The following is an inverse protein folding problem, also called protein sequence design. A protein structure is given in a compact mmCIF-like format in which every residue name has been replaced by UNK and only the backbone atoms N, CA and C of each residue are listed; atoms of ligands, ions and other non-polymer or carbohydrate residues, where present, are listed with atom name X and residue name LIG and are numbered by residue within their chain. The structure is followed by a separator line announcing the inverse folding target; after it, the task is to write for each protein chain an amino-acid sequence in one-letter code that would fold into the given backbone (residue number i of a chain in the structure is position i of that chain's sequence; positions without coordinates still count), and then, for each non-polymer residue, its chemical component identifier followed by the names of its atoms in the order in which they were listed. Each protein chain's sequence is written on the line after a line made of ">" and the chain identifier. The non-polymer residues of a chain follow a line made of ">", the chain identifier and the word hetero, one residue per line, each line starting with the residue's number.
data_IF_774561720015
#
_entry.id   IF_774561720015
#
_cell.length_a   1.000
_cell.length_b   1.000
_cell.length_c   1.000
_cell.angle_alpha   90.00
_cell.angle_beta   90.00
_cell.angle_gamma   90.00
#
_symmetry.space_group_name_H-M   'P 1'
#
loop_
_entity.id
_entity.type
_entity.pdbx_description
1 polymer ?
#
# COMPACT_ATOMS: atom_id res chain seq x y z
N UNK A 1 71.56 -30.19 38.94
CA UNK A 1 69.94 -31.60 38.79
C UNK A 1 68.95 -30.87 39.00
N UNK A 2 68.21 -31.32 40.05
CA UNK A 2 67.31 -30.80 41.13
C UNK A 2 66.47 -29.31 39.98
N UNK A 3 67.24 -28.40 39.96
CA UNK A 3 66.50 -27.56 38.86
C UNK A 3 66.05 -27.45 37.50
N UNK A 4 66.96 -28.39 36.75
CA UNK A 4 66.80 -28.87 35.81
C UNK A 4 65.27 -29.96 35.30
N UNK A 5 65.31 -30.56 36.60
CA UNK A 5 63.83 -31.50 36.03
C UNK A 5 62.45 -31.12 36.68
N UNK A 6 62.70 -29.50 37.32
CA UNK A 6 61.40 -28.63 37.38
C UNK A 6 61.17 -28.21 36.24
N UNK A 7 62.21 -28.11 35.73
CA UNK A 7 61.68 -27.28 34.09
C UNK A 7 61.38 -28.58 33.38
N UNK A 8 61.40 -29.69 33.53
CA UNK A 8 61.42 -30.62 32.23
C UNK A 8 59.99 -30.79 32.44
N UNK A 9 59.41 -30.97 34.05
CA UNK A 9 57.85 -31.45 34.58
C UNK A 9 57.21 -30.10 34.37
N UNK A 10 57.48 -29.40 33.95
CA UNK A 10 56.50 -28.22 34.42
C UNK A 10 56.04 -28.10 32.96
N UNK A 11 57.50 -27.94 31.70
CA UNK A 11 56.94 -28.15 30.30
C UNK A 11 56.30 -29.38 29.72
N UNK A 12 56.31 -30.22 30.88
CA UNK A 12 55.19 -31.41 30.01
C UNK A 12 53.94 -31.19 30.88
N UNK A 13 53.69 -30.67 31.79
CA UNK A 13 52.57 -30.30 32.07
C UNK A 13 52.16 -29.22 31.37
N UNK A 14 52.55 -28.23 30.46
CA UNK A 14 51.82 -27.47 29.62
C UNK A 14 51.70 -28.73 28.63
N UNK A 15 52.49 -29.10 27.85
CA UNK A 15 52.07 -29.83 27.10
C UNK A 15 51.00 -30.83 26.68
N UNK A 16 50.38 -31.00 27.96
CA UNK A 16 49.14 -31.46 28.05
C UNK A 16 48.09 -30.82 28.09
N UNK A 17 47.64 -29.18 27.49
CA UNK A 17 46.71 -29.05 27.09
C UNK A 17 45.34 -29.79 26.82
N UNK A 18 45.01 -29.58 27.61
CA UNK A 18 43.31 -30.57 27.00
C UNK A 18 43.03 -30.54 24.97
N UNK A 19 42.98 -31.11 24.37
CA UNK A 19 42.45 -31.38 23.45
C UNK A 19 41.26 -31.91 23.74
N UNK A 20 40.32 -30.88 24.45
CA UNK A 20 39.05 -31.81 24.35
C UNK A 20 38.67 -31.58 23.19
N UNK A 21 39.24 -32.76 22.24
CA UNK A 21 38.16 -33.45 21.16
C UNK A 21 36.93 -33.75 21.57
N UNK A 22 35.86 -32.75 21.53
CA UNK A 22 34.15 -33.33 21.77
C UNK A 22 34.08 -33.72 20.28
N UNK A 23 34.20 -34.96 20.47
CA UNK A 23 33.88 -36.22 20.05
C UNK A 23 32.64 -36.74 20.43
N UNK A 24 31.84 -36.02 20.69
CA UNK A 24 30.00 -36.15 21.06
C UNK A 24 29.66 -36.39 19.89
N UNK A 25 29.31 -37.76 19.62
CA UNK A 25 28.65 -38.20 18.70
C UNK A 25 27.50 -38.73 19.22
N UNK A 26 26.28 -38.08 18.76
CA UNK A 26 24.88 -38.79 18.88
C UNK A 26 24.92 -39.26 17.77
N UNK A 27 24.54 -40.71 17.69
CA UNK A 27 24.27 -41.58 17.02
C UNK A 27 25.38 -41.48 15.56
N UNK A 28 26.27 -41.59 16.34
CA UNK A 28 27.17 -41.97 15.33
C UNK A 28 27.88 -40.57 14.51
N UNK A 29 27.33 -39.55 14.63
CA UNK A 29 27.38 -38.10 13.98
C UNK A 29 27.87 -37.06 14.81
N UNK A 30 29.05 -36.40 14.24
CA UNK A 30 29.56 -35.15 15.02
C UNK A 30 28.50 -33.90 14.70
N UNK A 31 28.85 -33.09 15.55
CA UNK A 31 27.70 -31.53 15.40
C UNK A 31 27.63 -31.22 14.29
N UNK A 32 28.51 -31.16 13.43
CA UNK A 32 28.94 -30.40 12.32
C UNK A 32 27.99 -31.48 11.10
N UNK A 33 28.75 -32.70 11.16
CA UNK A 33 27.35 -33.95 10.67
C UNK A 33 26.07 -33.53 10.62
N UNK A 34 25.57 -33.81 11.70
CA UNK A 34 23.98 -33.28 12.12
C UNK A 34 23.60 -31.75 11.50
N UNK A 35 24.41 -30.81 12.17
CA UNK A 35 23.99 -29.48 11.11
C UNK A 35 23.90 -29.64 9.48
N UNK A 36 24.74 -30.38 9.14
CA UNK A 36 25.20 -30.27 7.12
C UNK A 36 23.58 -31.27 6.95
N UNK A 37 23.64 -32.34 7.61
CA UNK A 37 22.22 -32.93 7.38
C UNK A 37 20.66 -32.33 7.57
N UNK A 38 21.03 -31.42 8.97
CA UNK A 38 19.93 -30.92 8.93
C UNK A 38 19.22 -29.66 7.77
N UNK A 39 20.35 -28.80 7.06
CA UNK A 39 20.30 -28.09 6.08
C UNK A 39 19.89 -28.48 5.22
N UNK A 40 20.94 -30.06 4.58
CA UNK A 40 20.24 -30.86 3.34
C UNK A 40 18.72 -31.09 3.48
N UNK A 41 18.18 -31.12 4.87
CA UNK A 41 16.61 -31.79 4.57
C UNK A 41 16.34 -30.75 4.24
N UNK A 42 16.58 -29.10 4.94
CA UNK A 42 15.50 -28.53 4.64
C UNK A 42 15.63 -28.20 3.08
N UNK A 43 16.95 -27.86 2.32
CA UNK A 43 17.07 -27.91 1.09
C UNK A 43 16.03 -29.01 -0.17
N UNK A 44 16.17 -30.10 0.35
CA UNK A 44 15.50 -31.54 -0.04
C UNK A 44 13.86 -30.72 -0.02
N UNK A 45 13.45 -30.84 1.28
CA UNK A 45 11.66 -29.77 1.46
C UNK A 45 11.61 -28.98 0.73
N UNK A 46 12.75 -27.72 0.03
CA UNK A 46 12.32 -26.74 -0.60
C UNK A 46 12.04 -27.54 -2.53
N UNK A 47 12.86 -28.15 -2.38
CA UNK A 47 13.17 -28.47 -4.19
C UNK A 47 11.99 -29.88 -4.39
N UNK A 48 11.50 -30.62 -3.22
CA UNK A 48 10.77 -31.88 -3.31
C UNK A 48 8.93 -31.22 -3.75
N UNK A 49 9.40 -29.65 -3.90
CA UNK A 49 7.50 -29.12 -4.40
C UNK A 49 7.66 -29.03 -6.37
N UNK A 50 7.18 -29.59 -6.11
CA UNK A 50 6.94 -30.10 -7.99
C UNK A 50 6.38 -28.89 -9.00
N UNK A 51 5.41 -28.27 -8.20
CA UNK A 51 5.34 -27.17 -8.61
C UNK A 51 5.32 -25.66 -8.31
N UNK A 52 6.60 -25.89 -7.15
CA UNK A 52 7.02 -24.63 -6.96
C UNK A 52 6.22 -24.42 -4.60
N UNK A 53 6.69 -22.93 -4.97
CA UNK A 53 5.96 -22.13 -3.42
C UNK A 53 5.46 -21.36 -4.09
N UNK A 54 4.64 -20.69 -3.45
CA UNK A 54 3.74 -19.34 -3.59
C UNK A 54 4.57 -18.50 -1.87
N UNK A 55 5.58 -17.66 -1.93
CA UNK A 55 5.92 -16.96 -0.72
C UNK A 55 4.80 -15.61 -0.30
N UNK A 56 4.31 -15.54 0.39
CA UNK A 56 3.59 -14.37 1.04
C UNK A 56 4.38 -13.94 1.67
N UNK A 57 5.19 -12.49 1.71
CA UNK A 57 5.79 -11.55 2.79
C UNK A 57 4.67 -10.23 3.45
N UNK A 58 4.46 -10.17 5.18
CA UNK A 58 3.96 -9.21 5.20
C UNK A 58 5.16 -8.72 6.28
N UNK A 59 5.37 -7.18 6.10
CA UNK A 59 6.39 -5.99 6.38
C UNK A 59 5.22 -5.60 8.03
N UNK A 60 6.26 -5.50 8.75
CA UNK A 60 5.65 -4.78 10.30
C UNK A 60 5.16 -3.55 9.85
N UNK A 61 5.35 -2.65 9.02
CA UNK A 61 5.44 -1.22 9.14
C UNK A 61 6.54 -0.75 9.67
N UNK A 62 7.54 -1.08 10.03
CA UNK A 62 8.82 -1.06 10.83
C UNK A 62 10.37 -0.91 9.49
N UNK A 63 10.89 -0.18 9.22
CA UNK A 63 11.82 -0.74 8.46
C UNK A 63 13.42 -0.34 8.85
N UNK A 64 14.55 -1.10 8.86
CA UNK A 64 15.44 -0.60 10.09
C UNK A 64 16.86 -0.43 9.32
N UNK A 65 17.88 0.58 9.42
CA UNK A 65 18.85 1.08 9.17
C UNK A 65 20.11 1.05 10.04
N UNK A 66 21.37 0.73 9.93
CA UNK A 66 21.91 0.93 10.98
C UNK A 66 21.61 1.16 12.35
N UNK A 67 20.74 -0.15 12.89
CA UNK A 67 20.36 0.70 14.36
C UNK A 67 18.89 1.34 14.24
N UNK A 68 18.90 2.61 13.53
CA UNK A 68 17.63 3.17 13.47
C UNK A 68 16.79 2.74 12.42
N UNK A 69 15.51 3.33 12.81
CA UNK A 69 13.87 2.72 12.48
C UNK A 69 13.16 3.63 11.85
N UNK A 70 12.56 3.69 10.74
CA UNK A 70 11.86 4.44 10.09
C UNK A 70 10.59 3.44 10.26
N UNK A 71 9.11 4.58 10.24
CA UNK A 71 7.83 3.80 10.65
C UNK A 71 6.86 4.13 8.93
N UNK A 72 6.17 3.11 8.73
CA UNK A 72 5.34 3.21 7.41
C UNK A 72 4.14 2.80 6.92
N UNK A 73 3.52 2.36 6.22
CA UNK A 73 2.95 1.53 5.56
C UNK A 73 3.05 -0.37 5.56
N UNK A 74 2.24 -0.57 6.37
CA UNK A 74 2.45 -2.15 6.18
C UNK A 74 1.90 -3.01 4.69
N UNK A 75 2.96 -3.49 3.85
CA UNK A 75 2.41 -3.97 2.74
C UNK A 75 2.52 -5.59 2.72
N UNK A 76 1.62 -6.12 2.06
CA UNK A 76 1.95 -7.86 1.76
C UNK A 76 2.21 -8.14 0.35
N UNK A 77 3.28 -8.64 0.27
CA UNK A 77 3.37 -9.08 -1.27
C UNK A 77 3.75 -10.44 -1.66
N UNK A 78 3.66 -10.88 -3.17
CA UNK A 78 3.70 -12.13 -2.76
C UNK A 78 4.42 -12.88 -4.20
N UNK A 79 4.96 -13.90 -3.92
CA UNK A 79 6.31 -14.17 -4.88
C UNK A 79 5.53 -15.76 -5.29
N UNK A 80 5.98 -15.98 -6.55
CA UNK A 80 6.00 -17.79 -7.18
C UNK A 80 7.48 -17.85 -6.86
N UNK A 81 7.94 -19.21 -6.51
CA UNK A 81 9.28 -19.29 -6.36
C UNK A 81 9.16 -21.09 -6.78
N UNK A 82 10.20 -21.44 -7.87
CA UNK A 82 10.71 -22.53 -7.98
C UNK A 82 12.27 -22.88 -7.75
N UNK A 83 12.37 -23.68 -6.57
CA UNK A 83 13.89 -24.06 -6.27
C UNK A 83 14.55 -25.05 -6.65
N UNK A 84 15.95 -25.54 -6.86
CA UNK A 84 16.48 -26.22 -7.65
C UNK A 84 17.46 -26.48 -6.76
N UNK A 85 17.76 -28.07 -6.85
CA UNK A 85 18.83 -28.74 -6.11
C UNK A 85 20.02 -28.20 -6.47
N UNK A 86 20.25 -26.95 -7.14
CA UNK A 86 22.00 -26.35 -7.67
C UNK A 86 21.82 -25.39 -6.70
N UNK A 87 20.90 -25.14 -5.98
CA UNK A 87 21.03 -23.68 -5.21
C UNK A 87 20.58 -22.47 -5.90
N UNK A 88 19.62 -22.59 -7.09
CA UNK A 88 19.15 -21.98 -7.64
C UNK A 88 17.88 -21.75 -7.40
N UNK A 89 17.16 -20.44 -7.40
CA UNK A 89 15.73 -20.31 -7.56
C UNK A 89 15.24 -19.49 -8.75
N UNK A 90 14.21 -19.43 -9.11
CA UNK A 90 13.06 -18.97 -10.06
C UNK A 90 11.84 -18.28 -9.73
N UNK A 91 12.08 -16.59 -9.85
CA UNK A 91 10.98 -16.55 -8.91
C UNK A 91 9.82 -15.20 -9.97
N UNK A 92 8.75 -15.36 -9.55
CA UNK A 92 7.90 -13.86 -10.30
C UNK A 92 7.01 -13.45 -8.89
N UNK A 93 7.50 -11.80 -9.16
CA UNK A 93 6.55 -11.15 -7.87
C UNK A 93 5.35 -10.52 -8.48
N UNK A 94 4.56 -10.07 -7.26
CA UNK A 94 3.38 -9.06 -7.57
C UNK A 94 3.57 -7.96 -7.23
N UNK A 95 5.05 -7.42 -7.00
CA UNK A 95 5.32 -6.41 -6.73
C UNK A 95 5.49 -5.01 -7.74
N UNK A 96 5.46 -5.18 -9.15
CA UNK A 96 5.42 -4.81 -9.92
C UNK A 96 4.89 -5.61 -11.41
N UNK A 97 4.68 -4.69 -12.61
CA UNK A 97 4.10 -5.10 -13.52
C UNK A 97 5.32 -5.93 -14.48
N UNK A 98 6.82 -5.31 -14.40
CA UNK A 98 7.46 -6.05 -15.06
C UNK A 98 8.25 -7.11 -14.29
N UNK A 99 8.19 -7.32 -12.82
CA UNK A 99 8.50 -8.68 -12.37
C UNK A 99 6.89 -9.67 -12.07
N UNK A 100 6.08 -9.26 -12.55
CA UNK A 100 4.87 -10.16 -12.90
C UNK A 100 5.16 -11.16 -13.90
N UNK A 101 5.74 -10.22 -15.31
CA UNK A 101 5.67 -10.24 -16.69
C UNK A 101 7.14 -11.37 -16.76
N UNK A 102 8.32 -11.13 -16.07
CA UNK A 102 9.32 -12.01 -16.21
C UNK A 102 10.47 -12.48 -14.96
N UNK A 103 10.13 -13.93 -15.24
CA UNK A 103 10.84 -14.82 -14.46
C UNK A 103 12.09 -14.59 -14.09
N UNK A 104 12.77 -14.34 -12.96
CA UNK A 104 13.99 -13.91 -12.47
C UNK A 104 14.46 -14.89 -11.80
N UNK A 105 16.15 -15.53 -12.29
CA UNK A 105 16.45 -16.48 -11.75
C UNK A 105 18.11 -16.17 -10.63
N UNK A 106 18.11 -16.14 -9.28
CA UNK A 106 18.76 -16.30 -8.73
C UNK A 106 19.46 -17.45 -7.91
N UNK A 107 20.42 -17.03 -7.17
CA UNK A 107 20.91 -18.29 -5.99
C UNK A 107 20.11 -17.80 -4.27
N UNK A 108 20.36 -19.02 -3.76
CA UNK A 108 19.80 -19.07 -2.61
C UNK A 108 21.16 -20.01 -1.67
N UNK A 109 20.85 -20.35 -0.46
CA UNK A 109 21.38 -21.19 0.49
C UNK A 109 20.50 -21.55 1.85
N UNK A 110 21.06 -22.50 2.78
CA UNK A 110 20.58 -22.33 4.17
C UNK A 110 21.52 -22.52 4.65
N UNK A 111 21.80 -21.38 5.60
CA UNK A 111 22.82 -21.26 6.50
C UNK A 111 22.52 -21.66 7.82
N UNK A 112 23.38 -22.09 9.00
CA UNK A 112 23.17 -22.17 10.22
C UNK A 112 23.39 -20.78 10.50
N UNK A 113 22.39 -19.63 10.72
CA UNK A 113 22.43 -18.99 11.62
C UNK A 113 22.25 -19.22 13.25
N UNK A 114 21.60 -18.06 13.97
CA UNK A 114 20.98 -18.62 15.32
C UNK A 114 20.11 -20.14 15.54
N UNK A 115 19.15 -19.95 14.51
CA UNK A 115 18.49 -20.84 13.40
C UNK A 115 18.60 -20.86 12.04
N UNK A 116 18.56 -21.61 11.58
CA UNK A 116 18.35 -22.40 10.02
C UNK A 116 17.59 -21.17 9.22
N UNK A 117 18.62 -20.66 8.09
CA UNK A 117 18.10 -19.57 7.11
C UNK A 117 17.89 -20.03 6.22
N UNK A 118 17.09 -19.19 5.42
CA UNK A 118 17.12 -19.44 3.67
C UNK A 118 17.23 -17.76 3.35
N UNK A 119 18.61 -17.91 2.64
CA UNK A 119 19.25 -16.38 2.27
C UNK A 119 19.02 -16.40 0.55
N UNK A 120 19.02 -15.20 0.25
CA UNK A 120 18.95 -14.99 -1.08
C UNK A 120 20.26 -14.57 -1.70
N UNK A 121 21.52 -14.66 -1.81
CA UNK A 121 22.77 -14.07 -2.29
C UNK A 121 22.90 -13.48 -3.01
N UNK A 122 22.10 -13.59 -4.04
CA UNK A 122 22.57 -12.63 -5.36
C UNK A 122 20.60 -11.66 -5.25
N UNK A 123 21.16 -10.22 -6.02
CA UNK A 123 20.22 -9.14 -6.76
C UNK A 123 19.22 -10.31 -7.16
N UNK A 124 17.94 -10.59 -6.31
CA UNK A 124 16.54 -11.44 -6.64
C UNK A 124 15.27 -10.11 -6.70
N UNK A 125 14.21 -10.63 -6.76
CA UNK A 125 13.02 -10.10 -6.92
C UNK A 125 12.95 -9.71 -4.86
N UNK A 126 13.16 -10.56 -4.72
CA UNK A 126 13.07 -9.95 -2.89
C UNK A 126 13.99 -8.97 -2.29
N UNK A 127 15.04 -8.60 -3.00
CA UNK A 127 15.85 -7.68 -2.71
C UNK A 127 15.55 -6.27 -3.37
N UNK A 128 14.64 -6.13 -4.50
CA UNK A 128 14.07 -4.57 -5.00
C UNK A 128 13.05 -3.93 -3.95
N UNK A 129 12.31 -4.48 -3.15
CA UNK A 129 11.64 -3.86 -1.99
C UNK A 129 12.30 -3.40 -1.11
N UNK A 130 13.41 -4.43 -0.60
CA UNK A 130 14.41 -4.25 -0.02
C UNK A 130 15.60 -3.05 0.42
N UNK A 131 15.59 -2.81 -1.02
CA UNK A 131 16.66 -1.34 -2.19
C UNK A 131 16.28 -0.57 -1.31
N UNK A 132 17.50 0.69 -0.42
CA UNK A 132 17.68 1.52 -0.05
C UNK A 132 17.58 2.55 -0.27
N UNK A 133 17.50 2.47 -1.47
CA UNK A 133 17.34 3.75 -3.02
C UNK A 133 15.60 3.80 -3.29
N UNK A 134 14.89 4.66 -2.86
CA UNK A 134 13.99 4.94 -3.22
C UNK A 134 13.21 5.32 -4.79
N UNK A 135 14.39 5.53 -5.60
CA UNK A 135 14.25 5.24 -7.03
C UNK A 135 13.76 3.97 -7.44
N UNK A 136 14.17 2.54 -6.71
CA UNK A 136 14.06 1.18 -6.95
C UNK A 136 13.03 0.99 -5.81
N UNK A 137 13.52 1.09 -4.86
CA UNK A 137 12.02 0.40 -4.15
C UNK A 137 10.96 1.18 -4.22
N UNK A 138 10.51 2.35 -4.48
CA UNK A 138 9.24 3.30 -4.62
C UNK A 138 9.00 3.36 -2.99
N UNK A 139 9.53 3.33 -1.80
CA UNK A 139 9.17 2.65 -0.80
C UNK A 139 9.21 4.63 0.25
N UNK A 140 8.06 4.72 0.35
CA UNK A 140 7.95 5.77 1.45
C UNK A 140 8.42 6.34 2.67
N UNK A 141 9.48 5.25 3.19
CA UNK A 141 10.18 5.58 4.43
C UNK A 141 11.27 6.28 4.07
N UNK A 142 11.65 6.54 2.97
CA UNK A 142 13.08 7.32 2.81
C UNK A 142 14.21 6.48 2.44
N UNK A 143 15.30 7.12 2.12
CA UNK A 143 16.68 6.34 1.83
C UNK A 143 17.05 6.51 2.78
N UNK A 144 17.52 5.12 2.23
CA UNK A 144 18.58 4.28 3.62
C UNK A 144 17.47 3.15 3.55
N UNK A 145 16.12 3.17 3.51
CA UNK A 145 15.01 2.08 3.89
C UNK A 145 14.49 1.53 2.76
N UNK A 146 14.03 0.19 2.58
CA UNK A 146 13.15 -0.27 1.69
C UNK A 146 11.36 -0.09 2.91
N UNK A 147 10.56 -0.82 2.13
CA UNK A 147 9.92 -1.52 2.69
C UNK A 147 9.34 -2.20 4.11
N UNK A 148 10.43 -2.21 4.30
CA UNK A 148 10.56 -2.99 5.80
C UNK A 148 10.72 -4.53 5.56
N UNK A 149 11.22 -5.27 4.11
CA UNK A 149 11.15 -6.27 3.85
C UNK A 149 12.32 -6.77 4.17
N UNK A 150 11.84 -8.40 3.90
CA UNK A 150 13.37 -8.73 4.11
C UNK A 150 14.19 -9.96 2.91
N UNK A 151 15.14 -10.66 2.83
CA UNK A 151 15.66 -11.08 1.92
C UNK A 151 16.66 -12.57 2.56
N UNK A 152 16.30 -12.48 3.55
CA UNK A 152 17.55 -13.25 4.61
C UNK A 152 15.81 -13.95 5.70
N UNK A 153 15.66 -15.11 5.87
CA UNK A 153 14.51 -15.55 6.60
C UNK A 153 15.02 -16.79 7.43
N UNK A 154 14.96 -16.25 9.04
CA UNK A 154 14.80 -17.73 9.62
C UNK A 154 13.60 -18.66 9.75
N UNK A 155 13.80 -19.77 9.78
CA UNK A 155 12.82 -20.96 9.81
C UNK A 155 12.10 -20.82 11.00
N UNK A 156 10.64 -20.15 11.26
CA UNK A 156 10.20 -19.97 12.47
C UNK A 156 9.46 -21.29 13.34
N UNK A 157 9.36 -22.31 12.21
CA UNK A 157 8.87 -23.63 12.92
C UNK A 157 10.15 -24.46 13.66
N UNK A 158 9.38 -24.83 14.79
CA UNK A 158 10.35 -24.92 15.95
C UNK A 158 10.77 -26.45 15.29
N UNK A 159 9.82 -27.14 14.87
CA UNK A 159 10.00 -28.57 14.26
C UNK A 159 11.11 -28.44 13.19
N UNK A 160 11.85 -30.03 13.23
CA UNK A 160 13.19 -29.77 12.42
C UNK A 160 12.14 -30.32 10.44
N UNK A 161 13.27 -30.17 9.79
CA UNK A 161 13.29 -30.03 8.29
C UNK A 161 11.93 -31.17 8.02
N UNK A 162 12.30 -32.30 8.23
CA UNK A 162 11.58 -33.70 8.27
C UNK A 162 9.83 -33.51 8.62
N UNK A 163 9.36 -32.61 9.65
CA UNK A 163 8.34 -32.42 9.83
C UNK A 163 7.20 -31.27 9.23
N UNK A 164 8.27 -30.37 8.75
CA UNK A 164 7.34 -29.01 7.75
C UNK A 164 6.64 -29.18 7.05
N UNK A 165 5.39 -28.74 7.11
CA UNK A 165 4.06 -29.25 6.39
C UNK A 165 4.29 -28.73 4.94
N UNK A 166 3.05 -28.51 4.52
CA UNK A 166 2.96 -27.93 2.70
C UNK A 166 2.72 -26.20 3.16
N UNK A 167 3.29 -25.67 4.21
CA UNK A 167 3.44 -24.89 4.68
C UNK A 167 4.43 -24.11 5.65
N UNK A 168 4.99 -23.50 5.35
CA UNK A 168 6.90 -22.99 6.00
C UNK A 168 6.50 -21.62 6.46
N UNK A 169 6.46 -21.36 7.42
CA UNK A 169 6.92 -20.04 8.19
C UNK A 169 8.20 -19.78 8.58
N UNK A 170 8.47 -18.46 8.13
CA UNK A 170 9.80 -17.83 8.51
C UNK A 170 9.95 -16.16 9.36
N UNK A 171 10.63 -15.79 9.63
CA UNK A 171 10.88 -14.15 10.03
C UNK A 171 12.10 -13.77 9.97
N UNK A 172 11.89 -12.52 9.18
CA UNK A 172 13.17 -12.10 8.49
C UNK A 172 14.06 -11.63 9.26
N UNK A 173 15.26 -11.78 8.87
CA UNK A 173 16.27 -11.70 10.12
C UNK A 173 16.72 -9.53 9.93
N UNK A 174 16.34 -9.19 9.01
CA UNK A 174 16.42 -7.56 9.25
C UNK A 174 15.33 -6.65 10.16
N UNK A 175 14.30 -7.27 9.19
CA UNK A 175 13.12 -5.92 9.46
C UNK A 175 11.96 -6.99 10.49
N UNK A 176 12.24 -8.09 10.56
CA UNK A 176 11.09 -9.16 11.19
C UNK A 176 9.80 -9.31 10.37
N UNK A 177 10.00 -9.12 8.80
CA UNK A 177 9.10 -9.35 8.13
C UNK A 177 8.55 -10.97 8.13
N UNK A 178 7.22 -10.99 8.02
CA UNK A 178 6.76 -12.52 8.33
C UNK A 178 6.69 -13.38 6.57
N UNK A 179 7.38 -14.30 7.00
CA UNK A 179 7.03 -14.91 5.48
C UNK A 179 6.69 -16.22 5.59
N UNK A 180 5.68 -16.64 4.54
CA UNK A 180 5.12 -18.10 4.45
C UNK A 180 5.27 -18.52 2.96
N UNK A 181 5.81 -19.64 2.75
CA UNK A 181 5.56 -20.15 1.42
C UNK A 181 4.55 -21.47 2.05
N UNK A 182 3.77 -21.75 0.76
CA UNK A 182 2.82 -22.58 0.63
C UNK A 182 3.07 -23.04 -0.65
N UNK A 183 3.11 -24.10 -0.57
CA UNK A 183 3.23 -25.17 -2.07
C UNK A 183 2.30 -25.26 -2.86
N UNK A 184 2.88 -24.50 -4.04
CA UNK A 184 1.85 -24.64 -5.26
C UNK A 184 0.64 -25.87 -5.49
N UNK A 185 -0.18 -25.19 -6.43
CA UNK A 185 -0.61 -26.26 -7.39
C UNK A 185 0.02 -26.70 -8.22
N UNK A 186 -0.55 -27.50 -9.43
CA UNK A 186 -0.16 -27.52 -11.10
C UNK A 186 -0.49 -26.22 -11.41
N UNK A 187 -2.14 -26.15 -11.09
CA UNK A 187 -3.10 -24.74 -11.66
C UNK A 187 -2.50 -23.14 -11.16
N UNK A 188 -1.83 -23.10 -9.93
CA UNK A 188 -1.14 -21.94 -9.91
C UNK A 188 -0.03 -21.78 -10.25
N UNK A 189 1.07 -22.80 -10.64
CA UNK A 189 1.79 -22.71 -11.43
C UNK A 189 1.91 -22.36 -12.70
N UNK A 190 1.21 -23.62 -13.34
CA UNK A 190 0.24 -22.47 -14.61
C UNK A 190 -0.37 -21.44 -14.40
N UNK A 191 -0.75 -20.46 -14.04
CA UNK A 191 -1.31 -19.61 -14.03
C UNK A 191 -0.20 -18.32 -13.88
N UNK A 192 0.86 -18.72 -12.49
CA UNK A 192 2.25 -17.54 -12.84
C UNK A 192 2.48 -17.89 -14.29
N UNK A 193 3.20 -18.69 -14.51
CA UNK A 193 4.28 -19.20 -16.08
C UNK A 193 3.23 -18.33 -17.12
N UNK A 194 1.81 -18.30 -17.11
CA UNK A 194 0.79 -17.46 -18.15
C UNK A 194 0.90 -16.18 -18.17
N UNK A 195 1.83 -15.80 -17.05
CA UNK A 195 1.52 -14.37 -16.81
C UNK A 195 0.06 -13.86 -16.24
N UNK A 196 -0.49 -14.34 -15.48
CA UNK A 196 -1.99 -13.71 -15.33
C UNK A 196 -1.54 -13.08 -13.95
N UNK A 197 -0.71 -12.81 -13.18
CA UNK A 197 -0.22 -11.74 -12.25
C UNK A 197 -0.42 -10.53 -12.93
N UNK A 198 0.44 -10.15 -14.02
CA UNK A 198 0.52 -9.37 -15.01
C UNK A 198 -1.36 -9.04 -15.64
N UNK A 199 -1.87 -9.85 -15.76
CA UNK A 199 -3.38 -9.81 -16.45
C UNK A 199 -3.64 -9.10 -15.04
N UNK A 200 -3.85 -9.58 -13.81
CA UNK A 200 -4.29 -9.37 -12.62
C UNK A 200 -4.35 -7.65 -12.18
N UNK A 201 -2.99 -7.19 -12.73
CA UNK A 201 -2.50 -5.75 -12.16
C UNK A 201 -3.47 -5.12 -13.49
N UNK A 202 -3.61 -5.43 -14.87
CA UNK A 202 -4.32 -5.28 -15.86
C UNK A 202 -5.66 -5.03 -15.17
N UNK A 203 -6.57 -5.91 -14.93
CA UNK A 203 -7.43 -5.85 -14.38
C UNK A 203 -8.07 -5.21 -13.52
N UNK A 204 -7.10 -4.87 -12.42
CA UNK A 204 -7.33 -3.78 -11.21
C UNK A 204 -7.40 -2.61 -11.68
N UNK A 205 -6.53 -2.23 -12.77
CA UNK A 205 -6.58 -1.31 -13.52
C UNK A 205 -8.19 -0.95 -14.29
N UNK A 206 -9.04 -1.40 -14.55
CA UNK A 206 -10.19 -1.39 -14.86
C UNK A 206 -11.31 -1.05 -13.96
N UNK A 207 -10.76 -0.52 -12.60
CA UNK A 207 -11.23 0.59 -11.39
C UNK A 207 -11.10 1.94 -11.96
N UNK A 208 -9.75 2.05 -12.79
CA UNK A 208 -9.86 3.21 -13.24
C UNK A 208 -11.02 3.44 -14.35
N UNK A 209 -11.35 2.53 -15.09
CA UNK A 209 -12.22 2.83 -16.14
C UNK A 209 -13.63 3.18 -15.83
N UNK A 210 -14.08 3.26 -14.65
CA UNK A 210 -14.88 3.61 -13.86
C UNK A 210 -14.74 5.00 -13.76
N UNK A 211 -15.53 5.80 -14.16
CA UNK A 211 -15.27 7.26 -14.25
C UNK A 211 -15.97 7.92 -12.35
N UNK A 212 -17.17 7.39 -11.77
CA UNK A 212 -17.56 7.79 -10.44
C UNK A 212 -16.42 7.21 -9.56
N UNK A 213 -16.38 8.18 -8.37
CA UNK A 213 -15.46 8.22 -7.17
C UNK A 213 -15.28 6.78 -7.15
N UNK A 214 -16.91 6.67 -6.14
CA UNK A 214 -17.56 5.36 -5.48
C UNK A 214 -17.38 4.27 -6.30
N UNK A 215 -16.87 3.44 -6.02
CA UNK A 215 -16.91 2.06 -6.81
C UNK A 215 -17.98 1.42 -5.41
N UNK A 216 -18.59 0.97 -6.65
CA UNK A 216 -19.46 -0.07 -5.44
C UNK A 216 -19.60 -1.79 -5.85
N UNK A 217 -19.12 -2.10 -4.97
CA UNK A 217 -19.06 -4.12 -4.99
C UNK A 217 -20.64 -4.47 -4.51
N UNK A 218 -21.40 -5.01 -5.68
CA UNK A 218 -21.96 -5.66 -4.93
C UNK A 218 -22.13 -7.45 -5.33
N UNK A 219 -22.31 -7.88 -3.83
CA UNK A 219 -21.51 -9.48 -3.57
C UNK A 219 -22.94 -10.12 -2.53
N UNK A 220 -23.13 -11.49 -3.00
CA UNK A 220 -24.22 -11.75 -2.13
C UNK A 220 -25.38 -11.38 -1.80
N UNK A 221 -25.80 -10.00 -2.89
CA UNK A 221 -26.84 -9.38 -2.40
C UNK A 221 -26.36 -8.43 -1.28
N UNK A 222 -25.53 -7.76 -0.63
CA UNK A 222 -24.80 -6.54 -0.07
C UNK A 222 -24.03 -5.54 -1.17
N UNK A 223 -24.29 -4.86 -0.93
CA UNK A 223 -23.48 -3.40 -1.19
C UNK A 223 -22.37 -2.93 -0.74
N UNK A 224 -21.08 -2.79 -0.82
CA UNK A 224 -19.85 -2.85 -0.56
C UNK A 224 -19.21 -1.06 -1.19
N UNK A 225 -18.98 -0.54 -0.79
CA UNK A 225 -18.07 1.04 -1.78
C UNK A 225 -16.60 0.38 -1.05
N UNK A 226 -15.86 0.59 -2.40
CA UNK A 226 -14.34 0.18 -1.68
C UNK A 226 -13.73 1.07 -2.38
N UNK A 227 -12.31 1.76 -1.75
CA UNK A 227 -11.74 1.80 -2.20
C UNK A 227 -9.96 1.53 -2.23
N UNK A 228 -9.68 1.37 -3.76
CA UNK A 228 -8.37 0.61 -3.67
C UNK A 228 -7.11 1.92 -3.41
N UNK A 229 -6.24 1.70 -2.49
CA UNK A 229 -4.99 2.50 -2.51
C UNK A 229 -3.97 1.43 -3.14
N UNK A 230 -3.48 1.70 -4.39
CA UNK A 230 -2.09 0.53 -4.66
C UNK A 230 -0.72 1.15 -4.30
N UNK A 231 -0.90 1.93 -3.80
CA UNK A 231 0.67 2.71 -3.38
C UNK A 231 1.05 2.02 -2.15
N UNK A 232 -0.10 1.51 -0.97
CA UNK A 232 -0.14 1.11 0.81
C UNK A 232 -0.31 -0.01 0.60
N UNK A 233 -0.89 -0.70 -0.92
CA UNK A 233 -1.67 -2.03 -1.16
C UNK A 233 -2.92 -2.66 -0.12
N UNK A 234 -3.73 -1.01 0.13
CA UNK A 234 -4.88 -1.39 0.67
C UNK A 234 -6.08 -1.40 0.26
N UNK A 235 -7.09 -2.01 0.45
CA UNK A 235 -8.61 -2.20 0.05
C UNK A 235 -9.32 -2.18 1.50
N UNK A 236 -10.15 -0.68 1.27
CA UNK A 236 -11.23 -0.50 2.12
C UNK A 236 -12.41 -0.86 1.66
N UNK A 237 -13.23 -1.14 2.56
CA UNK A 237 -14.48 -1.70 2.39
C UNK A 237 -15.17 -0.89 3.08
N UNK A 238 -16.26 -0.29 2.22
CA UNK A 238 -17.01 0.50 3.32
C UNK A 238 -18.86 -0.39 3.13
N UNK A 239 -19.49 -0.41 4.21
CA UNK A 239 -21.03 -1.51 4.46
C UNK A 239 -21.97 -0.83 4.71
N UNK A 240 -23.40 -0.83 4.97
CA UNK A 240 -24.86 -0.89 6.00
C UNK A 240 -24.40 -1.96 6.69
N UNK A 241 -24.75 -2.43 7.71
CA UNK A 241 -25.13 -3.48 8.70
C UNK A 241 -26.51 -3.64 8.87
N UNK A 242 -27.29 -4.95 9.47
CA UNK A 242 -28.49 -4.98 9.30
C UNK A 242 -28.95 -4.17 10.38
N UNK A 243 -28.25 -3.80 11.38
CA UNK A 243 -28.75 -3.12 12.47
C UNK A 243 -29.07 -1.10 11.47
N UNK A 244 -28.38 -1.02 10.59
CA UNK A 244 -28.02 0.13 9.40
C UNK A 244 -26.89 1.27 10.10
N UNK A 245 -25.94 0.64 10.65
CA UNK A 245 -24.42 1.25 11.17
C UNK A 245 -23.57 1.26 9.76
N UNK A 246 -23.14 2.04 10.05
CA UNK A 246 -21.81 2.36 9.18
C UNK A 246 -20.75 1.21 9.80
N UNK A 247 -19.96 0.11 8.57
CA UNK A 247 -19.30 -0.47 9.00
C UNK A 247 -17.86 -0.26 7.89
N UNK A 248 -16.86 -0.54 8.29
CA UNK A 248 -15.41 -0.17 7.71
C UNK A 248 -14.61 -0.71 7.95
N UNK A 249 -14.27 -1.79 6.64
CA UNK A 249 -12.69 -2.94 7.09
C UNK A 249 -11.83 -2.12 5.97
N UNK A 250 -10.29 -2.23 6.35
CA UNK A 250 -9.11 -1.89 5.80
C UNK A 250 -8.65 -3.31 5.78
N UNK A 251 -8.07 -3.75 4.75
CA UNK A 251 -7.12 -4.61 4.33
C UNK A 251 -6.39 -4.15 3.62
N UNK A 252 -4.78 -5.54 3.60
CA UNK A 252 -3.58 -5.29 2.85
C UNK A 252 -3.83 -6.78 1.72
N UNK A 253 -4.11 -6.01 0.83
CA UNK A 253 -4.01 -7.24 -0.64
C UNK A 253 -2.83 -7.38 -0.81
N UNK A 254 -2.63 -8.86 -2.07
CA UNK A 254 -1.50 -9.31 -2.58
C UNK A 254 -2.39 -10.39 -3.69
N UNK A 255 -1.72 -10.03 -4.84
CA UNK A 255 -1.58 -10.30 -6.42
C UNK A 255 -1.06 -11.92 -6.16
N UNK A 256 -1.83 -13.09 -6.30
CA UNK A 256 -1.28 -14.38 -7.13
C UNK A 256 -1.88 -14.94 -8.62
N UNK A 257 -1.65 -15.81 -9.18
CA UNK A 257 -2.03 -16.32 -10.17
C UNK A 257 -3.51 -16.73 -10.52
N UNK A 258 -3.96 -16.48 -9.09
CA UNK A 258 -5.64 -16.69 -9.43
C UNK A 258 -6.18 -15.46 -9.44
N UNK A 259 -5.78 -14.12 -8.36
CA UNK A 259 -6.85 -13.37 -7.81
C UNK A 259 -5.93 -12.41 -7.00
N UNK A 260 -6.78 -11.23 -6.59
CA UNK A 260 -6.56 -10.46 -5.39
C UNK A 260 -7.05 -10.84 -4.29
N UNK A 261 -5.48 -11.37 -3.18
CA UNK A 261 -6.10 -11.55 -1.97
C UNK A 261 -6.12 -10.95 -0.92
N UNK A 262 -7.14 -10.91 0.34
CA UNK A 262 -6.55 -10.19 1.58
C UNK A 262 -5.77 -10.72 2.31
N UNK A 263 -4.94 -10.06 2.91
CA UNK A 263 -4.13 -10.66 4.12
C UNK A 263 -4.73 -10.90 5.49
N UNK A 264 -5.90 -9.98 5.33
CA UNK A 264 -6.92 -10.40 6.51
C UNK A 264 -8.23 -10.51 5.74
N UNK A 265 -9.52 -12.07 5.95
CA UNK A 265 -10.84 -11.66 5.69
C UNK A 265 -11.23 -10.43 6.05
N UNK A 266 -12.37 -9.75 4.99
CA UNK A 266 -13.19 -9.22 5.33
C UNK A 266 -14.29 -9.78 5.76
N UNK A 267 -15.38 -9.52 7.13
CA UNK A 267 -16.50 -10.59 7.50
C UNK A 267 -17.87 -9.70 7.66
N UNK A 268 -18.99 -9.73 7.49
CA UNK A 268 -19.79 -9.20 7.22
C UNK A 268 -21.11 -10.01 7.71
N UNK A 269 -21.13 -10.83 8.85
CA UNK A 269 -22.14 -11.13 9.11
C UNK A 269 -21.77 -12.70 8.97
N UNK A 270 -22.52 -13.33 8.32
CA UNK A 270 -22.23 -14.26 7.84
C UNK A 270 -21.37 -14.38 6.22
N UNK A 271 -21.33 -13.93 5.60
CA UNK A 271 -20.56 -12.96 4.58
C UNK A 271 -18.74 -13.31 4.57
N UNK A 272 -17.81 -13.70 4.20
CA UNK A 272 -16.50 -13.91 4.29
C UNK A 272 -16.02 -13.69 3.30
N UNK A 273 -15.16 -12.56 2.76
CA UNK A 273 -14.45 -11.91 1.25
C UNK A 273 -12.71 -12.44 2.10
N UNK A 274 -12.36 -13.28 1.32
CA UNK A 274 -11.22 -13.66 1.54
C UNK A 274 -10.08 -13.28 0.11
N UNK A 275 -10.95 -12.68 -0.95
CA UNK A 275 -9.95 -12.25 -1.80
C UNK A 275 -10.99 -11.94 -2.99
N UNK A 276 -10.65 -11.48 -4.50
CA UNK A 276 -11.42 -10.94 -5.76
C UNK A 276 -10.72 -11.70 -6.46
N UNK A 277 -11.43 -12.82 -7.33
CA UNK A 277 -10.99 -13.27 -8.35
C UNK A 277 -11.73 -13.07 -10.00
N UNK A 278 -11.18 -13.89 -11.06
CA UNK A 278 -11.97 -13.51 -12.46
C UNK A 278 -12.35 -12.31 -12.59
N UNK A 279 -11.59 -11.52 -12.58
CA UNK A 279 -11.77 -10.54 -13.12
C UNK A 279 -11.84 -9.93 -14.24
N UNK A 280 -13.28 -9.50 -14.90
CA UNK A 280 -13.78 -9.48 -16.27
C UNK A 280 -14.46 -7.90 -16.24
N UNK A 281 -13.79 -7.80 -17.45
CA UNK A 281 -14.19 -6.17 -17.93
C UNK A 281 -15.32 -6.07 -18.77
N UNK A 282 -16.31 -5.67 -18.85
CA UNK A 282 -17.46 -4.87 -19.68
C UNK A 282 -17.43 -3.48 -20.20
N UNK A 283 -16.82 -3.06 -21.30
CA UNK A 283 -16.66 -1.63 -21.57
C UNK A 283 -18.15 -0.95 -21.99
N UNK A 284 -19.06 -1.94 -21.97
CA UNK A 284 -20.73 -1.70 -22.57
C UNK A 284 -21.18 -1.11 -21.48
N UNK A 285 -21.03 -1.60 -20.72
CA UNK A 285 -22.03 -1.26 -19.12
C UNK A 285 -21.16 -1.10 -18.36
N UNK A 286 -19.58 -0.63 -18.45
CA UNK A 286 -19.08 0.04 -17.10
C UNK A 286 -18.83 -0.88 -16.44
N UNK A 287 -18.73 -2.39 -16.15
CA UNK A 287 -19.06 -3.06 -14.97
C UNK A 287 -17.90 -3.95 -14.97
N UNK A 288 -16.96 -4.31 -13.58
CA UNK A 288 -15.83 -5.29 -13.82
C UNK A 288 -17.04 -6.74 -13.11
N UNK A 289 -16.75 -7.85 -13.56
CA UNK A 289 -17.58 -8.74 -13.13
C UNK A 289 -16.38 -9.14 -12.42
N UNK A 290 -16.59 -10.22 -11.01
CA UNK A 290 -15.58 -10.55 -9.99
C UNK A 290 -16.36 -12.11 -9.62
N UNK A 291 -15.71 -12.68 -9.07
CA UNK A 291 -15.47 -13.32 -8.19
C UNK A 291 -15.41 -13.63 -6.52
N UNK A 292 -16.08 -14.17 -5.46
CA UNK A 292 -15.37 -14.17 -4.51
C UNK A 292 -15.66 -15.56 -3.75
N UNK A 293 -14.94 -16.58 -3.71
CA UNK A 293 -15.22 -17.79 -3.79
C UNK A 293 -16.39 -18.51 -4.93
N UNK A 294 -17.25 -19.02 -3.84
CA UNK A 294 -18.71 -19.16 -5.24
C UNK A 294 -19.34 -18.32 -5.23
N UNK A 295 -19.36 -17.10 -4.80
CA UNK A 295 -20.35 -15.70 -4.91
C UNK A 295 -19.98 -14.85 -6.52
N UNK A 296 -20.57 -14.96 -7.54
CA UNK A 296 -20.10 -13.76 -8.35
C UNK A 296 -20.97 -12.35 -7.66
N UNK A 297 -20.46 -11.54 -8.20
CA UNK A 297 -20.10 -10.25 -7.77
C UNK A 297 -20.00 -9.40 -9.13
N UNK A 298 -20.43 -7.50 -8.72
CA UNK A 298 -20.35 -6.76 -9.85
C UNK A 298 -19.77 -5.33 -9.21
N UNK A 299 -18.52 -4.78 -9.47
CA UNK A 299 -17.97 -3.68 -9.38
C UNK A 299 -18.74 -2.55 -10.41
N UNK A 300 -19.46 -1.55 -10.01
CA UNK A 300 -19.67 -0.42 -11.17
C UNK A 300 -19.05 0.95 -10.06
N UNK A 301 -19.57 1.79 -11.04
CA UNK A 301 -19.76 3.30 -10.61
C UNK A 301 -21.20 3.64 -9.72
N UNK A 302 -21.02 4.57 -8.60
CA UNK A 302 -22.15 4.81 -7.64
C UNK A 302 -22.13 6.12 -7.72
N UNK A 303 -23.00 7.28 -8.51
CA UNK A 303 -23.57 8.56 -8.00
C UNK A 303 -23.05 9.16 -6.41
N UNK A 304 -23.98 8.07 -5.61
CA UNK A 304 -23.81 8.54 -4.17
C UNK A 304 -22.75 7.45 -3.39
N UNK A 305 -22.14 7.70 -1.83
CA UNK A 305 -21.75 6.81 -1.11
C UNK A 305 -23.21 5.74 -0.82
N UNK A 306 -22.60 4.92 0.05
CA UNK A 306 -23.29 3.81 0.59
C UNK A 306 -24.15 4.57 1.96
N UNK A 307 -23.71 5.78 2.28
CA UNK A 307 -23.91 6.46 3.26
C UNK A 307 -23.53 7.62 3.63
N UNK A 308 -23.85 8.73 3.37
CA UNK A 308 -22.93 9.94 3.38
C UNK A 308 -22.79 10.30 4.94
N UNK A 309 -21.36 10.93 5.33
CA UNK A 309 -21.23 11.31 6.64
C UNK A 309 -21.40 12.97 7.05
N UNK A 310 -22.58 12.94 7.14
CA UNK A 310 -23.21 14.32 7.20
C UNK A 310 -22.14 15.28 8.27
N UNK A 311 -21.43 14.72 9.00
CA UNK A 311 -20.18 15.70 9.51
C UNK A 311 -18.94 15.77 9.24
N UNK A 312 -18.46 15.14 8.37
CA UNK A 312 -17.53 15.37 7.65
C UNK A 312 -16.90 16.68 7.20
N UNK A 313 -18.01 17.15 6.42
CA UNK A 313 -17.45 18.55 5.85
C UNK A 313 -17.32 19.54 7.08
N UNK A 314 -18.38 19.76 8.40
CA UNK A 314 -18.01 20.40 9.69
C UNK A 314 -16.47 20.24 10.36
N UNK A 315 -16.26 18.96 10.75
CA UNK A 315 -14.56 18.49 10.97
C UNK A 315 -13.91 19.15 9.88
N UNK A 316 -14.04 19.06 8.68
CA UNK A 316 -12.94 19.80 7.55
C UNK A 316 -13.00 21.31 8.11
N UNK A 317 -13.90 22.16 7.87
CA UNK A 317 -13.86 23.33 8.23
C UNK A 317 -13.64 23.91 9.27
N UNK A 318 -14.10 22.90 10.46
CA UNK A 318 -13.44 23.33 11.88
C UNK A 318 -12.13 23.37 12.22
N UNK A 319 -11.68 22.16 12.06
CA UNK A 319 -10.11 21.98 11.36
C UNK A 319 -9.12 22.98 11.08
N UNK A 320 -9.52 23.59 10.02
CA UNK A 320 -8.39 24.78 9.37
C UNK A 320 -9.31 26.25 9.87
N UNK A 321 -10.16 26.35 10.51
CA UNK A 321 -10.78 27.13 11.10
C UNK A 321 -9.88 27.49 12.52
N UNK A 322 -9.93 26.96 13.65
CA UNK A 322 -9.43 26.52 14.61
C UNK A 322 -7.99 26.90 14.71
N UNK A 323 -7.32 26.16 13.24
CA UNK A 323 -5.70 26.42 13.27
C UNK A 323 -5.29 27.68 12.41
N UNK A 324 -6.47 28.55 12.15
CA UNK A 324 -5.86 29.80 11.76
C UNK A 324 -5.00 29.66 10.15
N UNK A 325 -5.53 28.25 9.08
CA UNK A 325 -4.96 28.04 7.94
C UNK A 325 -5.81 27.23 7.01
N UNK A 326 -5.33 27.00 6.16
CA UNK A 326 -5.73 26.37 4.87
C UNK A 326 -5.81 24.89 4.39
N UNK A 327 -6.60 24.54 3.75
CA UNK A 327 -7.02 23.07 2.88
C UNK A 327 -6.05 23.42 1.69
N UNK A 328 -5.39 22.60 1.32
CA UNK A 328 -4.35 22.80 0.29
C UNK A 328 -4.88 21.40 -0.42
N UNK A 329 -5.09 21.77 -2.17
CA UNK A 329 -5.34 20.73 -3.18
C UNK A 329 -3.93 21.31 -4.62
N UNK A 330 -3.48 20.18 -4.01
CA UNK A 330 -2.33 20.09 -5.54
C UNK A 330 -2.41 19.90 -6.89
N UNK A 331 -3.88 19.28 -7.50
CA UNK A 331 -4.12 19.91 -9.14
C UNK A 331 -5.53 20.02 -9.06
N UNK A 332 -6.18 20.62 -8.09
CA UNK A 332 -7.52 21.11 -8.61
C UNK A 332 -8.74 20.00 -8.99
N UNK A 333 -9.60 20.18 -9.81
CA UNK A 333 -10.31 19.26 -9.84
C UNK A 333 -10.56 18.44 -10.65
N UNK A 334 -11.06 17.03 -10.37
CA UNK A 334 -10.75 15.59 -11.21
C UNK A 334 -11.85 15.85 -11.71
N UNK A 335 -12.68 15.68 -13.07
CA UNK A 335 -13.54 15.54 -13.82
C UNK A 335 -13.54 14.44 -15.09
N UNK A 336 -14.22 13.60 -14.90
CA UNK A 336 -14.52 12.88 -15.93
C UNK A 336 -13.07 11.72 -16.48
N UNK A 337 -12.50 11.02 -15.13
CA UNK A 337 -11.40 10.79 -15.49
C UNK A 337 -9.88 11.07 -15.76
N UNK A 338 -10.12 12.70 -15.89
CA UNK A 338 -9.03 13.98 -16.06
C UNK A 338 -9.00 14.59 -14.83
N UNK A 339 -7.30 14.05 -14.21
CA UNK A 339 -6.89 15.57 -13.08
C UNK A 339 -6.68 16.57 -13.71
N UNK A 340 -6.59 17.78 -13.14
CA UNK A 340 -6.63 18.70 -13.36
C UNK A 340 -7.38 19.45 -14.54
N UNK A 341 -8.44 18.63 -14.71
CA UNK A 341 -9.80 19.00 -16.06
C UNK A 341 -9.36 20.36 -16.24
N UNK A 342 -9.70 21.55 -15.60
CA UNK A 342 -9.39 22.69 -15.57
C UNK A 342 -8.51 23.35 -15.90
N UNK A 343 -7.24 22.82 -15.95
CA UNK A 343 -5.45 23.47 -16.10
C UNK A 343 -5.19 24.62 -15.09
N UNK A 344 -5.48 23.95 -13.73
CA UNK A 344 -4.71 24.91 -12.62
C UNK A 344 -3.75 25.26 -12.43
N UNK A 345 -2.98 23.77 -12.68
CA UNK A 345 -1.47 23.52 -12.38
C UNK A 345 -0.55 24.62 -13.72
N UNK A 346 -0.83 25.08 -14.79
CA UNK A 346 -0.85 25.56 -15.65
C UNK A 346 -0.39 27.44 -15.27
N UNK A 347 -1.36 27.53 -14.13
CA UNK A 347 -1.29 28.62 -13.98
C UNK A 347 -0.35 29.45 -13.75
N UNK A 348 0.25 30.59 -14.08
CA UNK A 348 0.98 31.38 -13.89
C UNK A 348 0.52 32.92 -13.86
N UNK A 349 1.48 34.04 -13.11
CA UNK A 349 0.95 35.08 -13.25
C UNK A 349 2.61 35.98 -12.59
N UNK A 350 2.00 37.33 -12.39
CA UNK A 350 3.04 38.01 -12.08
C UNK A 350 3.53 37.78 -10.25
N UNK A 351 2.71 36.75 -9.92
CA UNK A 351 3.05 36.47 -8.35
C UNK A 351 3.40 34.91 -8.41
N UNK A 352 3.85 34.92 -9.84
CA UNK A 352 4.48 33.43 -9.98
C UNK A 352 3.64 31.74 -10.17
N UNK A 353 4.77 30.76 -10.26
CA UNK A 353 3.62 29.79 -10.74
C UNK A 353 2.29 29.32 -10.11
N UNK A 354 1.43 28.20 -10.50
CA UNK A 354 0.62 27.55 -9.42
C UNK A 354 1.46 26.80 -8.33
N UNK A 355 0.77 26.49 -6.99
CA UNK A 355 1.37 25.80 -5.69
C UNK A 355 0.36 24.89 -5.33
N UNK A 356 -0.49 25.62 -5.00
CA UNK A 356 -1.45 25.01 -4.24
C UNK A 356 -3.07 25.44 -5.39
N UNK A 357 -4.26 24.69 -4.50
CA UNK A 357 -5.23 25.50 -4.73
C UNK A 357 -5.95 25.60 -3.29
N UNK A 358 -5.80 26.50 -2.46
CA UNK A 358 -6.47 26.97 -0.91
C UNK A 358 -8.06 26.77 -0.77
N UNK A 359 -8.22 26.26 0.10
CA UNK A 359 -9.85 26.79 1.12
C UNK A 359 -9.52 26.94 2.00
N UNK A 360 -9.71 28.38 2.33
CA UNK A 360 -9.17 28.69 3.50
C UNK A 360 -10.34 29.27 4.59
N UNK A 361 -11.09 28.27 5.41
CA UNK A 361 -12.12 28.53 6.48
C UNK A 361 -11.76 29.95 7.50
N UNK A 362 -12.60 30.86 7.36
CA UNK A 362 -12.30 32.04 8.30
C UNK A 362 -11.63 32.86 8.19
N UNK A 363 -11.60 33.25 6.51
CA UNK A 363 -9.94 33.83 6.55
C UNK A 363 -10.11 35.13 6.73
N UNK A 364 -10.93 36.08 6.61
CA UNK A 364 -11.08 37.39 7.40
C UNK A 364 -12.29 37.91 8.47
N UNK A 365 -12.51 36.89 9.47
CA UNK A 365 -13.38 37.28 10.39
C UNK A 365 -14.83 37.02 9.85
N UNK A 366 -15.53 35.93 9.01
CA UNK A 366 -16.46 35.99 9.15
C UNK A 366 -16.72 35.49 7.27
N UNK A 367 -15.74 35.32 6.88
CA UNK A 367 -15.37 34.90 5.21
C UNK A 367 -14.48 33.70 4.58
N UNK A 368 -15.09 32.56 4.08
CA UNK A 368 -14.41 31.86 3.57
C UNK A 368 -13.32 32.34 2.12
N UNK A 369 -11.80 31.86 1.81
CA UNK A 369 -11.34 32.28 0.54
C UNK A 369 -11.47 31.04 0.14
N UNK A 370 -11.40 30.95 -1.58
CA UNK A 370 -11.36 29.75 -2.47
C UNK A 370 -10.17 30.35 -3.63
N UNK A 371 -8.72 29.89 -3.38
CA UNK A 371 -8.09 30.73 -4.28
C UNK A 371 -7.13 29.90 -4.54
N UNK A 372 -6.13 30.17 -5.71
CA UNK A 372 -5.06 29.31 -6.04
C UNK A 372 -3.81 30.21 -5.54
N UNK A 373 -2.95 29.78 -4.72
CA UNK A 373 -1.88 29.87 -4.64
C UNK A 373 -0.79 29.83 -5.11
N UNK A 374 -0.08 31.15 -5.13
CA UNK A 374 1.18 30.66 -6.43
C UNK A 374 2.54 31.48 -5.88
N UNK A 375 3.72 30.50 -6.25
CA UNK A 375 4.65 30.20 -5.83
C UNK A 375 5.88 31.16 -6.62
N UNK A 376 6.81 31.99 -6.51
CA UNK A 376 7.35 32.73 -6.36
C UNK A 376 8.90 32.80 -5.83
N UNK A 377 9.65 32.24 -6.44
CA UNK A 377 11.29 31.73 -5.43
C UNK A 377 10.88 31.23 -4.67
N UNK A 378 10.88 31.41 -3.21
CA UNK A 378 10.48 31.00 -1.90
C UNK A 378 9.38 31.04 -1.25
N UNK A 379 8.36 32.37 -1.99
CA UNK A 379 7.47 33.48 -1.32
C UNK A 379 6.17 32.17 -1.84
N UNK A 380 5.21 32.46 -1.08
CA UNK A 380 3.65 32.19 -1.24
C UNK A 380 3.35 33.54 -1.64
N UNK A 381 2.34 33.55 -2.32
CA UNK A 381 1.55 34.79 -2.88
C UNK A 381 0.19 34.49 -3.35
N UNK A 382 -0.97 35.07 -3.00
CA UNK A 382 -2.38 34.69 -3.23
C UNK A 382 -2.44 34.88 -5.01
N UNK A 383 -3.00 34.23 -5.85
CA UNK A 383 -3.93 34.65 -7.10
C UNK A 383 -4.62 35.72 -6.73
N UNK A 384 -4.29 36.80 -8.00
CA UNK A 384 -5.04 37.95 -8.42
C UNK A 384 -6.92 37.34 -8.32
N UNK A 385 -6.69 36.31 -8.90
CA UNK A 385 -8.67 35.81 -8.25
C UNK A 385 -8.74 35.15 -7.43
N UNK A 386 -9.87 34.87 -6.96
CA UNK A 386 -10.30 33.74 -6.57
C UNK A 386 -11.95 34.46 -5.73
N UNK A 387 -13.08 33.30 -4.84
CA UNK A 387 -13.60 33.77 -4.40
C UNK A 387 -13.90 33.68 -2.84
N UNK A 388 -14.53 34.41 -2.52
CA UNK A 388 -15.33 34.08 -0.88
C UNK A 388 -16.28 33.27 -0.82
N UNK A 389 -16.22 32.28 -0.09
CA UNK A 389 -17.32 31.87 0.61
C UNK A 389 -18.18 32.74 2.16
N UNK A 390 -19.14 32.05 2.11
CA UNK A 390 -20.34 32.32 3.38
C UNK A 390 -20.08 31.26 4.38
N UNK A 391 -19.34 31.22 5.21
CA UNK A 391 -19.33 30.59 6.33
C UNK A 391 -20.20 29.99 7.22
N UNK A 392 -20.46 29.07 7.96
CA UNK A 392 -20.32 28.04 7.70
C UNK A 392 -20.88 27.01 6.50
N UNK A 393 -19.94 25.93 5.68
CA UNK A 393 -20.85 25.01 4.92
C UNK A 393 -22.29 24.82 5.07
N UNK A 394 -23.45 24.95 4.63
CA UNK A 394 -24.60 24.24 4.88
C UNK A 394 -24.92 22.26 4.79
N UNK A 395 -24.91 22.26 5.72
CA UNK A 395 -25.20 20.47 5.39
C UNK A 395 -26.66 20.40 5.19
N UNK A 396 -26.87 19.26 3.97
CA UNK A 396 -28.29 18.88 4.33
C UNK A 396 -28.56 17.75 4.44
N UNK A 397 -29.64 18.04 4.18
CA UNK A 397 -30.44 16.24 5.49
C UNK A 397 -29.93 15.14 4.78
N UNK A 398 -29.44 15.00 3.49
CA UNK A 398 -29.03 13.41 2.93
C UNK A 398 -27.24 13.88 2.87
N UNK A 399 -26.98 14.51 3.96
CA UNK A 399 -25.30 14.49 4.16
C UNK A 399 -24.23 15.22 3.24
N UNK A 400 -25.18 16.13 2.29
CA UNK A 400 -24.16 16.78 1.07
C UNK A 400 -23.43 17.91 2.30
N UNK A 401 -22.40 18.50 1.19
CA UNK A 401 -21.96 20.00 2.08
C UNK A 401 -22.23 20.57 0.71
N UNK A 402 -22.99 22.09 0.90
CA UNK A 402 -23.07 22.83 0.33
C UNK A 402 -22.50 24.34 0.88
N UNK A 403 -21.20 24.79 -0.39
CA UNK A 403 -20.56 26.12 -0.08
C UNK A 403 -21.53 27.21 -0.87
N UNK A 404 -21.85 28.40 -0.13
CA UNK A 404 -22.36 29.35 -0.69
C UNK A 404 -21.39 30.46 -1.28
N UNK A 405 -21.74 30.77 -2.77
CA UNK A 405 -20.62 31.97 -2.96
C UNK A 405 -20.87 33.32 -1.99
N UNK A 406 -19.75 33.83 -2.01
CA UNK A 406 -20.02 35.47 -1.24
C UNK A 406 -19.68 36.60 -2.32
N UNK A 407 -19.09 36.01 -3.60
CA UNK A 407 -18.78 36.74 -4.53
C UNK A 407 -17.39 36.41 -4.57
N UNK A 408 -17.10 37.13 -5.82
CA UNK A 408 -15.77 36.94 -6.81
C UNK A 408 -14.70 38.47 -6.17
N UNK A 409 -13.52 38.04 -5.67
CA UNK A 409 -12.59 38.72 -4.97
C UNK A 409 -11.31 38.89 -6.26
N UNK A 410 -10.71 40.06 -5.98
CA UNK A 410 -9.89 40.58 -6.50
C UNK A 410 -8.84 40.73 -5.69
N UNK A 411 -7.56 40.33 -5.65
CA UNK A 411 -6.20 40.53 -4.75
C UNK A 411 -5.37 41.72 -4.63
N UNK A 412 -6.05 43.04 -3.89
CA UNK A 412 -5.54 43.82 -3.87
C UNK A 412 -6.27 45.28 -3.33
N UNK A 413 -7.48 44.80 -3.05
CA UNK A 413 -8.71 46.03 -2.75
C UNK A 413 -9.95 45.99 -4.08
N UNK A 414 -9.12 45.53 -5.03
CA UNK A 414 -10.42 45.76 -6.33
C UNK A 414 -11.10 44.47 -6.79
N UNK A 415 -13.00 44.75 -6.46
CA UNK A 415 -13.38 43.34 -7.27
C UNK A 415 -13.23 43.77 -8.61
N UNK A 416 -11.77 42.92 -9.01
CA UNK A 416 -11.77 42.51 -10.42
C UNK A 416 -12.59 41.03 -10.83
N UNK A 417 -13.75 41.03 -11.69
CA UNK A 417 -14.53 39.27 -11.77
C UNK A 417 -12.91 38.99 -12.75
N UNK A 418 -13.37 37.44 -11.77
CA UNK A 418 -12.58 36.02 -12.41
C UNK A 418 -12.70 35.91 -13.65
N UNK A 419 -11.79 35.74 -14.79
CA UNK A 419 -11.73 35.68 -16.00
C UNK A 419 -12.78 34.75 -16.46
N UNK A 420 -13.76 34.79 -17.12
CA UNK A 420 -14.88 34.26 -17.82
C UNK A 420 -14.16 32.51 -18.27
N UNK A 421 -14.85 31.27 -18.11
CA UNK A 421 -14.16 30.51 -19.01
C UNK A 421 -12.94 29.87 -18.51
N UNK A 422 -12.37 30.25 -18.00
CA UNK A 422 -10.79 30.13 -17.26
C UNK A 422 -10.67 29.64 -16.23
N UNK A 423 -9.58 28.81 -15.71
CA UNK A 423 -9.05 27.36 -14.49
C UNK A 423 -9.98 28.11 -13.60
N UNK A 424 -9.80 29.34 -13.07
CA UNK A 424 -10.20 29.72 -11.59
C UNK A 424 -11.99 29.77 -11.64
N UNK A 425 -12.37 30.52 -12.62
CA UNK A 425 -13.53 30.46 -12.67
C UNK A 425 -14.62 29.59 -12.83
N UNK A 426 -14.05 28.10 -13.69
CA UNK A 426 -14.20 26.66 -13.54
C UNK A 426 -14.46 26.19 -12.24
N UNK A 427 -13.49 26.22 -11.53
CA UNK A 427 -12.96 25.87 -10.19
C UNK A 427 -13.84 26.47 -9.29
N UNK A 428 -14.20 27.39 -9.27
CA UNK A 428 -15.19 28.48 -8.16
C UNK A 428 -16.39 28.04 -8.93
N UNK A 429 -17.16 27.87 -9.94
CA UNK A 429 -18.38 27.02 -10.50
C UNK A 429 -19.02 26.41 -9.97
N UNK A 430 -17.67 25.01 -10.23
CA UNK A 430 -17.38 23.74 -9.38
C UNK A 430 -17.64 23.73 -7.86
N UNK A 431 -16.67 24.53 -7.10
CA UNK A 431 -16.76 24.57 -5.53
C UNK A 431 -17.85 24.95 -5.00
N UNK A 432 -18.86 26.05 -5.50
CA UNK A 432 -20.22 26.77 -5.46
C UNK A 432 -21.44 26.12 -5.71
N UNK A 433 -21.19 24.98 -6.63
CA UNK A 433 -22.11 24.23 -7.10
C UNK A 433 -23.72 24.19 -6.51
N UNK A 434 -24.53 24.31 -6.37
CA UNK A 434 -25.98 24.30 -5.49
C UNK A 434 -25.92 22.52 -5.74
N UNK A 435 -25.17 21.33 -6.19
CA UNK A 435 -25.29 20.35 -6.76
C UNK A 435 -24.59 20.01 -5.14
N UNK A 436 -24.08 20.34 -4.39
CA UNK A 436 -23.32 20.52 -3.04
C UNK A 436 -22.23 18.89 -3.48
N UNK A 437 -21.92 18.29 -1.84
CA UNK A 437 -20.52 17.54 -2.16
C UNK A 437 -20.78 16.36 -1.43
N UNK A 438 -20.50 15.48 -1.60
CA UNK A 438 -20.40 14.06 -0.08
C UNK A 438 -19.21 14.35 0.13
N UNK A 439 -18.85 14.74 1.19
CA UNK A 439 -17.29 14.51 1.76
C UNK A 439 -17.18 13.65 2.99
N UNK A 440 -15.75 13.27 1.97
CA UNK A 440 -15.31 11.56 2.17
C UNK A 440 -13.96 11.98 3.05
N UNK A 441 -13.83 11.76 4.23
CA UNK A 441 -12.66 11.89 4.82
C UNK A 441 -11.82 10.69 4.99
N UNK A 442 -10.66 10.63 4.16
CA UNK A 442 -9.39 9.55 4.41
C UNK A 442 -8.76 9.54 5.57
N UNK A 443 -8.54 10.36 5.96
CA UNK A 443 -7.57 10.22 7.30
C UNK A 443 -7.51 11.63 7.88
N UNK A 444 -6.88 11.90 8.98
CA UNK A 444 -7.35 13.29 10.17
C UNK A 444 -6.66 14.65 9.12
N UNK A 445 -5.78 14.23 8.14
CA UNK A 445 -5.89 15.51 7.12
C UNK A 445 -5.48 15.55 5.54
N UNK A 446 -6.38 14.76 5.61
CA UNK A 446 -6.71 14.24 4.20
C UNK A 446 -8.39 14.02 3.56
N UNK A 447 -8.88 14.78 3.11
CA UNK A 447 -10.54 14.85 2.69
C UNK A 447 -10.50 14.53 1.32
N UNK A 448 -11.61 14.26 0.35
CA UNK A 448 -12.12 14.21 -0.72
C UNK A 448 -13.93 15.06 -0.88
N UNK A 449 -13.84 15.89 -1.95
CA UNK A 449 -15.43 16.79 -2.36
C UNK A 449 -15.75 16.05 -3.10
N UNK A 450 -16.29 15.26 -2.81
CA UNK A 450 -17.12 14.54 -4.65
C UNK A 450 -18.56 15.03 -4.39
N UNK A 451 -18.55 15.82 -6.58
CA UNK A 451 -19.58 16.68 -6.81
C UNK A 451 -20.78 15.42 -6.63
N UNK A 452 -22.27 16.12 -5.85
CA UNK A 452 -23.14 14.78 -5.77
C UNK A 452 -23.56 15.37 -7.22
N UNK A 453 -23.74 15.30 -8.54
CA UNK A 453 -24.20 15.41 -9.57
C UNK A 453 -24.31 13.75 -10.38
N UNK A 454 -23.36 13.13 -10.28
CA UNK A 454 -22.88 11.66 -10.69
C UNK A 454 -21.67 10.91 -9.95
N UNK A 455 -21.09 11.72 -9.25
CA UNK A 455 -19.88 12.05 -8.71
C UNK A 455 -18.85 11.36 -9.66
N UNK A 456 -18.65 11.89 -10.37
CA UNK A 456 -17.56 11.81 -11.85
C UNK A 456 -16.86 13.49 -11.41
N UNK A 457 -16.74 14.26 -10.67
CA UNK A 457 -15.95 15.14 -10.40
C UNK A 457 -15.66 15.07 -8.99
N UNK A 458 -14.46 15.33 -8.42
CA UNK A 458 -14.10 15.49 -6.93
C UNK A 458 -12.33 16.70 -6.92
N UNK A 459 -12.64 17.09 -5.68
CA UNK A 459 -11.23 17.56 -5.21
C UNK A 459 -10.43 16.92 -4.09
N UNK A 460 -9.11 16.86 -4.14
CA UNK A 460 -8.86 16.12 -2.90
C UNK A 460 -7.57 16.96 -2.27
N UNK A 461 -8.53 17.28 -0.66
CA UNK A 461 -8.05 18.18 0.05
C UNK A 461 -6.63 17.91 1.13
N UNK A 462 -5.33 18.13 1.29
CA UNK A 462 -4.99 17.48 2.40
C UNK A 462 -3.96 19.08 3.26
N UNK A 463 -3.85 18.82 4.26
CA UNK A 463 -3.25 20.08 4.98
C UNK A 463 -1.72 20.06 4.91
N UNK A 464 -1.43 21.34 4.78
CA UNK A 464 0.23 21.63 4.49
C UNK A 464 0.30 21.51 5.13
N UNK A 465 1.92 21.15 5.85
CA UNK A 465 2.43 21.63 6.77
C UNK A 465 3.76 22.09 6.70
#
# INVERSE_FOLDING_TARGET
>A
MKKIFLYILAVMTIGVGCRKTYNDTIQGQTPDQRVAAALAAYQKKLTAAPYGWIFIESTTGIAYNQGVSSTGPKIVLAYYMQFTDSGRVTMLSDFDPSMAATPKTSSYNIKQLTRPALIFDTYSYLHVPCDPDPNVSHSPFGFGYGWGTDFEFSFSDSVGAANLGDTINFIGNLNNARGKLIKATQAQQTAYLAGNVLQLFTGAGYLNNILQYFKRLSLGGVGYDIHLDPVDRVVTFTWVDASGNIQTAAVNYYITGTGIQFATPVVNGNQTITGIDNLTWDAGSSTLTVTSGSQTGTITGASTPIKADATAATRWWNYAARNGYFWASGSGFHVNGVDDAYGVTALTNSSGSFYYYAYWPNFNSGVDLFVPIMLQGNSLGLNAYGELGVPPPFITGDGRALFTSGGDVGLGGTFTPTPPGGPVAKSNATMFSSAGFYVVQNNEKSYDFVLATDAKTWISWFWPQ
#
